data_IF_441325301711
#
_entry.id   IF_441325301711
#
_cell.length_a   1.000
_cell.length_b   1.000
_cell.length_c   1.000
_cell.angle_alpha   90.00
_cell.angle_beta   90.00
_cell.angle_gamma   90.00
#
_symmetry.space_group_name_H-M   'P 1'
#
loop_
_entity.id
_entity.type
_entity.pdbx_description
1 polymer ?
#
# COMPACT_ATOMS: atom_id res chain seq x y z
N UNK A 1 22.17 0.29 15.55
CA UNK A 1 21.89 1.37 14.32
C UNK A 1 20.26 1.62 14.02
N UNK A 2 19.31 0.76 13.60
CA UNK A 2 17.72 0.30 13.66
C UNK A 2 17.35 0.82 14.65
N UNK A 3 17.85 0.38 15.72
CA UNK A 3 16.91 0.47 16.90
C UNK A 3 17.28 2.10 17.53
N UNK A 4 18.74 2.60 17.23
CA UNK A 4 18.57 4.03 17.32
C UNK A 4 17.89 5.31 16.62
N UNK A 5 17.82 4.42 15.43
CA UNK A 5 16.85 5.28 14.17
C UNK A 5 15.06 5.53 14.60
N UNK A 6 14.67 3.96 15.19
CA UNK A 6 13.20 4.27 15.44
C UNK A 6 12.92 5.31 16.48
N UNK A 7 14.24 5.11 17.52
CA UNK A 7 14.07 6.33 18.52
C UNK A 7 14.07 7.71 18.37
N UNK A 8 14.29 8.29 17.03
CA UNK A 8 14.13 9.64 16.39
C UNK A 8 13.11 9.99 16.52
N UNK A 9 13.06 11.44 16.87
CA UNK A 9 12.00 12.45 16.59
C UNK A 9 10.81 11.78 15.24
N UNK A 10 12.33 12.13 14.16
CA UNK A 10 11.64 11.85 13.05
C UNK A 10 11.13 10.71 12.19
N UNK A 11 11.53 9.93 13.20
CA UNK A 11 10.72 8.37 12.76
C UNK A 11 9.42 7.88 13.73
N UNK A 12 9.22 8.49 15.08
CA UNK A 12 8.22 8.69 15.84
C UNK A 12 6.99 9.26 15.20
N UNK A 13 7.30 10.04 14.57
CA UNK A 13 6.20 11.17 14.29
C UNK A 13 5.72 10.98 12.86
N UNK A 14 6.41 10.23 11.97
CA UNK A 14 6.07 9.48 10.85
C UNK A 14 5.32 8.27 10.84
N UNK A 15 6.22 7.38 11.68
CA UNK A 15 5.35 6.17 12.64
C UNK A 15 3.45 6.34 12.81
N UNK A 16 3.00 7.85 13.69
CA UNK A 16 2.04 8.12 14.27
C UNK A 16 1.31 8.43 12.80
N UNK A 17 1.78 8.57 11.14
CA UNK A 17 0.66 8.77 10.50
C UNK A 17 0.73 7.71 9.50
N UNK A 18 1.30 6.96 10.03
CA UNK A 18 1.12 5.36 9.48
C UNK A 18 -0.27 4.92 9.09
N UNK A 19 -0.99 4.85 10.10
CA UNK A 19 -2.33 4.74 9.82
C UNK A 19 -3.04 5.36 9.01
N UNK A 20 -2.88 6.36 8.36
CA UNK A 20 -3.54 6.84 7.17
C UNK A 20 -3.28 6.08 5.87
N UNK A 21 -1.95 5.09 5.69
CA UNK A 21 -2.24 4.39 4.78
C UNK A 21 -2.31 2.98 4.91
N UNK A 22 -2.03 2.49 6.24
CA UNK A 22 -2.07 1.15 6.55
C UNK A 22 -3.62 0.61 6.13
N UNK A 23 -4.69 1.30 6.50
CA UNK A 23 -5.87 0.67 5.83
C UNK A 23 -6.19 0.68 4.59
N UNK A 24 -4.99 1.62 3.75
CA UNK A 24 -5.57 1.47 2.00
C UNK A 24 -4.70 0.27 1.71
N UNK A 25 -3.54 -0.36 2.41
CA UNK A 25 -2.28 -1.16 1.88
C UNK A 25 -3.35 -2.85 2.62
N UNK A 26 -4.07 -2.35 3.29
CA UNK A 26 -4.86 -3.35 3.96
C UNK A 26 -5.80 -4.19 2.93
N UNK A 27 -6.89 -3.02 2.64
CA UNK A 27 -7.49 -2.73 1.74
C UNK A 27 -7.15 -3.46 0.36
N UNK A 28 -6.45 -3.01 -0.52
CA UNK A 28 -5.41 -3.55 -1.55
C UNK A 28 -4.67 -4.86 -1.03
N UNK A 29 -4.18 -5.08 -0.20
CA UNK A 29 -4.02 -6.40 -0.22
C UNK A 29 -5.13 -7.61 -0.07
N UNK A 30 -6.11 -7.56 1.00
CA UNK A 30 -6.89 -8.75 1.25
C UNK A 30 -8.30 -8.63 0.35
N UNK A 31 -8.84 -6.88 -0.09
CA UNK A 31 -10.26 -7.18 -0.89
C UNK A 31 -9.49 -7.03 -1.98
N UNK A 32 -8.52 -6.68 -2.53
CA UNK A 32 -8.23 -6.69 -3.98
C UNK A 32 -7.17 -8.05 -4.37
N UNK A 33 -6.35 -8.85 -3.27
CA UNK A 33 -5.76 -9.74 -3.46
C UNK A 33 -4.70 -9.18 -3.79
N UNK A 34 -3.76 -8.50 -3.69
CA UNK A 34 -2.18 -7.85 -3.95
C UNK A 34 -1.52 -8.42 -3.29
N UNK A 35 -2.03 -9.15 -2.23
CA UNK A 35 -0.87 -9.84 -1.45
C UNK A 35 -0.50 -11.60 -2.48
N UNK A 36 -1.31 -11.82 -3.49
CA UNK A 36 -1.39 -13.04 -3.93
C UNK A 36 -0.75 -12.36 -5.32
N UNK A 37 0.43 -12.78 -5.30
CA UNK A 37 1.11 -13.08 -6.89
C UNK A 37 0.33 -13.92 -7.98
N UNK A 38 0.31 -13.30 -9.24
CA UNK A 38 -0.20 -14.07 -9.66
C UNK A 38 0.31 -14.31 -10.93
N UNK A 39 1.97 -14.11 -10.80
CA UNK A 39 2.72 -14.67 -11.62
C UNK A 39 3.83 -14.68 -11.23
N UNK A 40 4.80 -15.54 -11.27
CA UNK A 40 6.41 -15.67 -10.46
C UNK A 40 7.26 -14.78 -11.71
N UNK A 41 8.69 -13.71 -10.89
CA UNK A 41 9.27 -12.93 -11.41
C UNK A 41 8.86 -11.64 -10.93
N UNK A 42 9.88 -10.65 -10.55
CA UNK A 42 9.89 -9.15 -10.62
C UNK A 42 9.14 -8.39 -11.69
N UNK A 43 9.26 -8.71 -12.86
CA UNK A 43 8.17 -7.82 -13.76
C UNK A 43 6.54 -7.91 -13.59
N UNK A 44 6.37 -9.22 -13.71
CA UNK A 44 5.20 -9.61 -13.10
C UNK A 44 4.58 -9.05 -12.16
N UNK A 45 5.37 -9.17 -11.15
CA UNK A 45 4.91 -8.29 -9.57
C UNK A 45 4.79 -7.11 -9.92
N UNK A 46 5.62 -6.25 -10.54
CA UNK A 46 5.36 -4.67 -11.04
C UNK A 46 4.44 -4.56 -11.46
N UNK A 47 3.77 -5.38 -12.51
CA UNK A 47 2.87 -4.89 -13.14
C UNK A 47 2.03 -5.27 -12.20
N UNK A 48 1.60 -6.58 -11.72
CA UNK A 48 0.14 -6.46 -10.79
C UNK A 48 -0.02 -5.35 -9.77
N UNK A 49 1.18 -4.83 -9.20
CA UNK A 49 1.40 -3.86 -8.44
C UNK A 49 0.90 -2.05 -8.87
N UNK A 50 1.49 -2.15 -9.96
CA UNK A 50 0.98 -0.94 -10.93
C UNK A 50 -0.10 -0.97 -11.46
N UNK A 51 -1.15 -2.06 -11.60
CA UNK A 51 -2.26 -2.05 -12.29
C UNK A 51 -3.19 -2.46 -10.86
N UNK A 52 -2.83 -2.99 -10.07
CA UNK A 52 -3.82 -2.75 -8.57
C UNK A 52 -4.09 -1.35 -7.99
N UNK A 53 -2.56 -0.61 -8.09
CA UNK A 53 -3.17 0.64 -7.20
C UNK A 53 -3.66 1.45 -8.28
N UNK A 54 -3.75 1.59 -9.91
CA UNK A 54 -4.22 2.31 -10.68
C UNK A 54 -5.69 2.09 -10.68
N UNK A 55 -5.98 0.94 -10.83
CA UNK A 55 -7.91 0.42 -10.54
C UNK A 55 -8.53 0.56 -9.60
N UNK A 56 -7.67 0.06 -8.33
CA UNK A 56 -8.16 0.57 -6.77
C UNK A 56 -8.80 1.87 -6.82
N UNK A 57 -7.58 3.15 -6.92
CA UNK A 57 -8.13 4.28 -7.10
C UNK A 57 -8.76 4.65 -7.70
N UNK A 58 -8.72 4.50 -9.44
CA UNK A 58 -10.00 4.48 -10.42
C UNK A 58 -11.19 4.34 -9.64
N UNK A 59 -11.59 3.36 -9.09
CA UNK A 59 -12.69 2.70 -8.38
C UNK A 59 -13.38 3.79 -6.80
N UNK A 60 -12.12 4.31 -6.09
CA UNK A 60 -12.52 4.72 -5.18
C UNK A 60 -12.83 6.32 -5.34
N UNK A 61 -12.17 6.96 -6.54
CA UNK A 61 -12.95 8.34 -7.18
C UNK A 61 -13.93 7.76 -7.83
N UNK A 62 -14.39 7.12 -8.57
CA UNK A 62 -15.69 7.15 -8.88
C UNK A 62 -16.52 7.37 -8.06
N UNK A 63 -16.69 6.31 -7.26
CA UNK A 63 -17.38 6.56 -5.53
C UNK A 63 -17.49 7.45 -4.57
N UNK A 64 -16.63 8.08 -5.21
CA UNK A 64 -16.57 9.60 -4.43
C UNK A 64 -17.59 10.70 -5.98
N UNK A 65 -17.44 10.00 -6.94
CA UNK A 65 -18.64 10.86 -8.24
C UNK A 65 -19.89 10.50 -7.91
N UNK A 66 -20.55 9.25 -7.50
CA UNK A 66 -21.10 8.84 -7.43
C UNK A 66 -21.46 7.54 -7.74
#
# INVERSE_FOLDING_TARGET
>A
EQEKFQESEYFKEKSKERYKIEAKNSELKHRHGYDVASSSGLIGMELQGAMAIFTVNLKRILKLMG
#
